data_IF_080533252243
#
_entry.id   IF_080533252243
#
_cell.length_a   1.000
_cell.length_b   1.000
_cell.length_c   1.000
_cell.angle_alpha   90.00
_cell.angle_beta   90.00
_cell.angle_gamma   90.00
#
_symmetry.space_group_name_H-M   'P 1'
#
loop_
_entity.id
_entity.type
_entity.pdbx_description
1 polymer ?
#
# COMPACT_ATOMS: atom_id res chain seq x y z
N UNK A 1 13.38 2.53 -10.96
CA UNK A 1 13.44 2.14 -9.49
C UNK A 1 12.38 0.76 -9.39
N UNK A 2 11.10 0.76 -9.35
CA UNK A 2 10.34 -0.26 -9.02
C UNK A 2 10.46 -0.99 -10.24
N UNK A 3 10.41 -0.81 -11.38
CA UNK A 3 10.97 -1.96 -12.55
C UNK A 3 12.21 -2.48 -12.75
N UNK A 4 12.70 -2.10 -11.87
CA UNK A 4 14.92 -2.60 -11.50
C UNK A 4 14.41 -3.69 -10.68
N UNK A 5 13.41 -3.85 -9.42
CA UNK A 5 13.44 -4.80 -8.69
C UNK A 5 12.88 -6.41 -8.88
N UNK A 6 13.79 -7.53 -8.75
CA UNK A 6 13.53 -8.52 -9.68
C UNK A 6 12.50 -9.01 -9.24
N UNK A 7 11.95 -9.24 -7.87
CA UNK A 7 10.71 -9.71 -6.82
C UNK A 7 9.34 -8.74 -7.31
N UNK A 8 9.76 -7.49 -8.62
CA UNK A 8 8.40 -6.99 -8.93
C UNK A 8 7.56 -8.12 -9.68
N UNK A 9 6.56 -8.11 -9.51
CA UNK A 9 5.47 -8.71 -10.40
C UNK A 9 4.68 -7.77 -11.20
N UNK A 10 4.13 -6.55 -10.48
CA UNK A 10 3.79 -5.87 -11.35
C UNK A 10 3.52 -4.09 -9.81
N UNK A 11 3.36 -3.38 -11.07
CA UNK A 11 3.26 -2.09 -10.53
C UNK A 11 2.33 -1.26 -10.96
N UNK A 12 1.53 -0.20 -10.50
CA UNK A 12 0.67 0.79 -11.06
C UNK A 12 0.79 2.08 -10.28
N UNK A 13 0.83 3.13 -11.34
CA UNK A 13 0.75 4.85 -10.72
C UNK A 13 -1.11 4.78 -10.51
N UNK A 14 -1.54 5.28 -9.62
CA UNK A 14 -2.57 5.37 -9.40
C UNK A 14 -3.09 6.75 -9.50
N UNK A 15 -4.27 7.22 -10.36
CA UNK A 15 -4.58 8.49 -10.59
C UNK A 15 -5.52 9.09 -9.39
N UNK A 16 -5.53 9.81 -8.94
CA UNK A 16 -5.85 10.36 -7.74
C UNK A 16 -7.52 11.24 -8.42
N UNK A 17 -9.03 10.66 -7.87
CA UNK A 17 -10.31 10.97 -8.06
C UNK A 17 -10.77 9.95 -9.32
N UNK A 18 -9.78 9.39 -9.62
CA UNK A 18 -10.57 8.20 -11.09
C UNK A 18 -10.38 7.23 -10.25
N UNK A 19 -9.14 6.35 -9.96
CA UNK A 19 -8.64 5.48 -9.22
C UNK A 19 -9.29 4.38 -7.91
N UNK A 20 -8.52 3.71 -7.81
CA UNK A 20 -8.02 3.03 -6.15
C UNK A 20 -7.65 3.87 -5.46
N UNK A 21 -8.92 3.77 -4.64
CA UNK A 21 -8.87 4.83 -3.33
C UNK A 21 -9.37 3.99 -1.86
N UNK A 22 -9.02 4.70 -0.31
CA UNK A 22 -9.16 4.31 0.66
C UNK A 22 -10.07 4.85 1.06
N UNK A 23 -11.40 4.76 1.47
CA UNK A 23 -12.51 5.36 2.27
C UNK A 23 -12.46 5.23 3.95
N UNK A 24 -12.02 6.39 4.95
CA UNK A 24 -11.89 6.11 5.41
C UNK A 24 -12.86 6.71 6.59
N UNK A 25 -13.08 7.43 7.76
CA UNK A 25 -13.77 7.94 8.37
C UNK A 25 -14.01 9.25 8.19
N UNK A 26 -12.87 9.91 7.28
CA UNK A 26 -13.09 11.38 6.80
C UNK A 26 -13.80 11.39 5.36
N UNK A 27 -14.36 12.75 5.39
CA UNK A 27 -15.51 12.66 3.93
C UNK A 27 -14.31 12.23 2.70
N UNK A 28 -13.10 12.86 2.93
CA UNK A 28 -12.59 12.92 1.90
C UNK A 28 -11.87 11.62 1.65
N UNK A 29 -11.32 11.42 0.64
CA UNK A 29 -11.05 9.57 -0.14
C UNK A 29 -9.47 9.96 -0.24
N UNK A 30 -8.91 9.09 0.29
CA UNK A 30 -7.37 8.71 0.29
C UNK A 30 -7.14 7.88 -1.25
N UNK A 31 -6.33 8.57 -2.44
CA UNK A 31 -5.77 8.22 -3.27
C UNK A 31 -4.03 7.71 -3.17
N UNK A 32 -3.88 6.84 -3.21
CA UNK A 32 -2.45 6.21 -2.80
C UNK A 32 -1.74 6.15 -4.19
N UNK A 33 -0.87 6.80 -4.13
CA UNK A 33 0.21 7.19 -5.11
C UNK A 33 0.48 5.93 -6.15
N UNK A 34 0.95 4.59 -5.37
CA UNK A 34 1.24 3.28 -6.00
C UNK A 34 1.03 2.19 -5.44
N UNK A 35 0.20 1.63 -6.45
CA UNK A 35 0.21 0.04 -5.74
C UNK A 35 0.98 -1.04 -6.60
N UNK A 36 1.60 -1.87 -5.94
CA UNK A 36 2.66 -3.00 -6.56
C UNK A 36 2.54 -3.95 -5.85
N UNK A 37 3.24 -5.12 -6.18
CA UNK A 37 3.28 -6.89 -5.69
C UNK A 37 4.42 -7.20 -5.78
N UNK A 38 4.66 -7.65 -4.92
CA UNK A 38 5.80 -8.89 -4.96
C UNK A 38 5.40 -10.32 -5.63
N UNK A 39 6.70 -10.85 -5.79
CA UNK A 39 6.56 -12.20 -6.52
C UNK A 39 7.00 -13.27 -5.03
N UNK A 40 6.14 -14.47 -4.94
CA UNK A 40 6.61 -15.74 -4.07
C UNK A 40 7.83 -16.29 -4.86
N UNK A 41 8.19 -17.78 -4.29
CA UNK A 41 8.89 -18.06 -4.43
C UNK A 41 8.76 -18.88 -6.09
N UNK A 42 7.56 -19.08 -6.10
CA UNK A 42 6.96 -19.52 -7.29
C UNK A 42 6.70 -19.01 -8.12
N UNK A 43 7.28 -17.47 -8.39
CA UNK A 43 7.11 -16.19 -9.27
C UNK A 43 5.09 -15.73 -9.17
N UNK A 44 4.86 -16.32 -8.34
CA UNK A 44 3.11 -15.99 -7.83
C UNK A 44 2.93 -14.66 -6.95
N UNK A 45 1.50 -14.08 -7.06
CA UNK A 45 1.47 -12.91 -6.10
C UNK A 45 1.67 -13.36 -4.72
N UNK A 46 2.22 -13.14 -3.96
CA UNK A 46 2.65 -12.80 -2.80
C UNK A 46 1.93 -12.11 -2.10
N UNK A 47 2.23 -10.54 -2.28
CA UNK A 47 2.01 -9.28 -1.42
C UNK A 47 1.43 -7.90 -2.37
N UNK A 48 0.39 -7.28 -2.29
CA UNK A 48 0.17 -6.32 -2.49
C UNK A 48 0.52 -4.82 -1.62
N UNK A 49 1.55 -3.87 -2.28
CA UNK A 49 1.77 -2.74 -1.03
C UNK A 49 0.65 -1.42 -1.78
N UNK A 50 0.28 -0.82 -1.02
CA UNK A 50 -0.22 0.26 -1.13
C UNK A 50 0.11 1.62 -0.77
N UNK A 51 0.60 2.44 -1.71
CA UNK A 51 2.03 3.42 -1.10
C UNK A 51 1.44 4.75 -1.30
N UNK A 52 0.98 5.66 0.05
CA UNK A 52 0.87 6.94 -0.36
C UNK A 52 2.44 7.97 -0.16
N UNK A 53 2.81 8.60 -1.15
CA UNK A 53 3.92 9.29 -0.59
C UNK A 53 3.97 10.63 -0.02
N UNK A 54 4.98 11.25 0.84
CA UNK A 54 4.26 12.34 1.52
C UNK A 54 5.91 13.42 1.49
N UNK A 55 5.59 14.30 0.63
CA UNK A 55 6.74 15.44 0.70
C UNK A 55 6.88 15.90 2.92
N UNK A 56 8.83 16.30 2.28
CA UNK A 56 9.00 16.13 3.91
C UNK A 56 8.85 17.60 4.74
N UNK A 57 7.70 18.57 3.96
CA UNK A 57 7.01 19.34 4.66
C UNK A 57 5.72 18.99 5.29
N UNK A 58 5.42 17.98 4.86
CA UNK A 58 3.81 17.35 5.25
C UNK A 58 4.16 16.12 6.02
N UNK A 59 5.31 15.91 6.52
CA UNK A 59 5.52 14.34 6.96
C UNK A 59 4.63 14.31 8.38
N UNK A 60 4.69 15.67 9.13
CA UNK A 60 4.00 15.56 10.34
C UNK A 60 2.35 16.48 10.29
N UNK A 61 1.95 16.87 9.52
CA UNK A 61 0.58 17.52 8.97
C UNK A 61 -0.74 16.21 9.35
N UNK A 62 -1.66 16.83 10.13
CA UNK A 62 -2.85 16.69 10.62
C UNK A 62 -3.32 15.51 9.19
N UNK A 63 -3.27 15.77 8.08
CA UNK A 63 -3.75 14.80 7.08
C UNK A 63 -2.68 13.89 7.04
N UNK A 64 -1.44 14.12 6.92
CA UNK A 64 -0.66 12.92 6.83
C UNK A 64 -0.99 11.86 7.75
N UNK A 65 -1.06 12.57 9.29
CA UNK A 65 -1.27 11.53 10.17
C UNK A 65 -2.60 10.83 10.15
N UNK A 66 -3.88 11.58 9.79
CA UNK A 66 -5.18 10.83 9.63
C UNK A 66 -4.87 10.05 8.42
N UNK A 67 -4.04 9.62 7.33
CA UNK A 67 -3.64 8.70 6.51
C UNK A 67 -3.10 7.93 7.08
N UNK A 68 -2.02 7.81 7.90
CA UNK A 68 -1.55 6.64 8.37
C UNK A 68 -2.62 5.71 9.57
N UNK A 69 -3.23 6.19 10.05
CA UNK A 69 -4.26 6.19 10.99
C UNK A 69 -5.27 4.58 10.09
N UNK A 70 -5.33 5.63 9.17
CA UNK A 70 -6.72 5.05 8.17
C UNK A 70 -5.50 3.85 7.71
N UNK A 71 -4.84 3.81 7.41
CA UNK A 71 -3.61 2.87 6.82
C UNK A 71 -3.45 1.61 8.07
N UNK A 72 -2.86 1.80 8.88
CA UNK A 72 -2.67 1.02 10.16
C UNK A 72 -3.86 0.24 10.41
N UNK A 73 -5.16 0.93 10.52
CA UNK A 73 -6.07 0.41 10.34
C UNK A 73 -6.67 -1.07 9.25
N UNK A 74 -6.70 -0.57 8.31
CA UNK A 74 -6.50 -1.39 7.36
C UNK A 74 -5.06 -2.80 7.11
N UNK A 75 -3.98 -2.35 7.96
CA UNK A 75 -3.06 -3.43 7.90
C UNK A 75 -3.43 -4.85 9.10
N UNK A 76 -4.16 -4.11 10.23
CA UNK A 76 -4.47 -4.66 11.55
C UNK A 76 -6.02 -5.40 11.12
N UNK A 77 -7.03 -4.57 10.56
CA UNK A 77 -8.54 -5.58 10.21
C UNK A 77 -8.13 -6.21 8.97
N UNK A 78 -6.89 -5.79 7.95
CA UNK A 78 -7.13 -6.90 6.94
C UNK A 78 -6.82 -8.33 7.28
N UNK A 79 -6.55 -8.44 8.19
CA UNK A 79 -6.01 -9.70 8.49
C UNK A 79 -7.04 -10.64 9.30
N UNK A 80 -7.89 -10.05 9.78
CA UNK A 80 -9.13 -10.64 10.44
C UNK A 80 -10.40 -11.54 9.71
N UNK A 81 -10.40 -11.61 8.95
CA UNK A 81 -11.47 -12.53 8.26
C UNK A 81 -10.35 -12.98 7.01
N UNK A 82 -10.91 -14.79 6.97
CA UNK A 82 -10.65 -15.64 5.69
C UNK A 82 -11.00 -15.11 4.79
N UNK A 83 -10.35 -15.25 4.07
CA UNK A 83 -10.95 -14.87 2.36
C UNK A 83 -11.46 -15.64 2.02
N UNK A 84 -11.50 -17.17 2.23
CA UNK A 84 -12.57 -18.26 1.77
C UNK A 84 -14.03 -17.51 2.62
N UNK A 85 -14.45 -16.89 3.55
CA UNK A 85 -15.46 -16.10 4.16
C UNK A 85 -16.27 -14.97 3.33
N UNK A 86 -15.15 -14.81 2.46
CA UNK A 86 -16.03 -13.88 1.39
C UNK A 86 -15.91 -14.05 0.28
N UNK A 87 -15.51 -15.54 -0.38
CA UNK A 87 -15.46 -16.35 -1.53
C UNK A 87 -14.47 -16.05 -2.19
N UNK A 88 -13.97 -15.36 -1.87
CA UNK A 88 -12.14 -15.28 -2.59
C UNK A 88 -11.21 -16.56 -2.98
N UNK A 89 -10.81 -16.57 -3.71
CA UNK A 89 -9.62 -17.38 -4.07
C UNK A 89 -8.71 -17.71 -3.15
N UNK A 90 -7.84 -16.87 -3.19
CA UNK A 90 -7.11 -16.31 -2.45
C UNK A 90 -5.99 -15.51 -1.25
N UNK A 91 -5.72 -16.30 -0.68
CA UNK A 91 -5.36 -15.05 0.64
C UNK A 91 -4.86 -14.47 0.16
N UNK A 92 -5.29 -12.85 -0.12
CA UNK A 92 -4.51 -11.52 -0.72
C UNK A 92 -3.66 -10.72 0.49
N UNK A 93 -2.74 -10.89 0.92
CA UNK A 93 -2.13 -10.04 1.95
C UNK A 93 -1.92 -8.63 1.01
N UNK A 94 -2.42 -7.60 1.90
CA UNK A 94 -2.02 -6.14 1.79
C UNK A 94 -1.37 -5.24 2.54
N UNK A 95 -0.98 -4.82 1.99
CA UNK A 95 -0.15 -3.93 3.24
C UNK A 95 -0.04 -2.19 2.57
N UNK A 96 -0.42 -1.22 3.53
CA UNK A 96 -0.68 -0.17 3.58
C UNK A 96 0.48 0.85 3.86
N UNK A 97 0.96 1.76 3.53
CA UNK A 97 1.93 2.43 3.97
C UNK A 97 1.86 4.06 3.87
N UNK A 98 2.38 4.84 4.28
CA UNK A 98 2.29 6.37 4.04
C UNK A 98 3.97 6.69 4.14
N UNK A 99 4.25 6.74 3.24
CA UNK A 99 6.21 6.92 3.14
C UNK A 99 6.34 8.79 2.97
N UNK A 100 7.10 9.27 3.80
CA UNK A 100 7.66 10.48 3.56
C UNK A 100 9.21 10.36 2.36
N UNK A 101 9.17 11.60 1.55
CA UNK A 101 10.46 11.30 0.45
C UNK A 101 11.80 11.06 1.00
N UNK A 102 12.07 10.89 1.88
CA UNK A 102 13.45 10.83 2.81
C UNK A 102 13.76 9.23 3.22
N UNK A 103 12.38 8.44 2.95
CA UNK A 103 12.53 6.75 3.91
C UNK A 103 11.56 5.98 3.36
N UNK A 104 10.81 6.79 1.66
CA UNK A 104 10.46 6.37 0.67
C UNK A 104 11.64 4.41 0.31
N UNK A 105 12.80 5.37 -0.57
CA UNK A 105 13.50 4.28 -0.47
C UNK A 105 14.47 2.66 0.07
N UNK A 106 14.37 3.83 1.31
CA UNK A 106 15.03 2.86 2.32
C UNK A 106 13.97 1.45 2.56
N UNK A 107 12.70 1.86 2.71
CA UNK A 107 11.47 0.77 2.58
C UNK A 107 11.35 -0.20 1.79
N UNK A 108 11.51 0.76 0.69
CA UNK A 108 10.92 0.06 -0.50
C UNK A 108 12.45 -1.58 -0.82
N UNK A 109 13.36 -0.53 -0.22
CA UNK A 109 14.63 -1.88 -0.64
C UNK A 109 14.41 -3.05 1.16
N UNK A 110 13.71 -2.71 1.82
CA UNK A 110 13.51 -3.36 3.13
C UNK A 110 11.95 -4.80 2.50
N UNK A 111 11.19 -3.98 1.31
CA UNK A 111 10.23 -4.98 0.92
C UNK A 111 10.61 -6.15 0.09
N UNK A 112 11.90 -5.58 -1.24
CA UNK A 112 12.47 -6.04 -2.57
C UNK A 112 13.51 -7.39 -1.70
N UNK A 113 14.28 -6.64 -0.67
CA UNK A 113 15.46 -7.59 -0.13
C UNK A 113 14.89 -8.60 0.83
#
# INVERSE_FOLDING_TARGET
YLDDQKRLLFWYRNISKHDYYVQGWHKQKIYPDFLFSTQDNGGGLDKVHVIETKGLHLKDSDDTNYKRRVFDLCNDLGTEKAWADLGLQKDLKINYQVLAEDEWQNKLNKVFN
#
